data_IF_721875976352
#
_entry.id   IF_721875976352
#
_cell.length_a   1.000
_cell.length_b   1.000
_cell.length_c   1.000
_cell.angle_alpha   90.00
_cell.angle_beta   90.00
_cell.angle_gamma   90.00
#
_symmetry.space_group_name_H-M   'P 1'
#
loop_
_entity.id
_entity.type
_entity.pdbx_description
1 polymer ?
#
# COMPACT_ATOMS: atom_id res chain seq x y z
N UNK A 1 -0.15 71.40 34.82
CA UNK A 1 -1.52 70.15 35.08
C UNK A 1 -2.06 70.23 33.79
N UNK A 2 -2.22 68.63 33.57
CA UNK A 2 -2.66 67.56 34.32
C UNK A 2 -1.93 66.56 33.23
N UNK A 3 -0.94 65.56 34.18
CA UNK A 3 -0.64 64.36 33.56
C UNK A 3 -1.72 63.24 32.80
N UNK A 4 -1.28 62.66 31.59
CA UNK A 4 -2.09 61.75 31.01
C UNK A 4 -2.44 60.80 31.83
N UNK A 5 -2.80 60.50 33.13
CA UNK A 5 -3.29 59.45 33.92
C UNK A 5 -3.44 58.14 32.95
N UNK A 6 -2.12 57.38 33.14
CA UNK A 6 -3.18 56.13 32.26
C UNK A 6 -4.01 55.58 31.66
N UNK A 7 -4.65 54.73 30.76
CA UNK A 7 -5.52 53.95 30.92
C UNK A 7 -5.50 52.29 31.50
N UNK A 8 -6.22 52.39 32.31
CA UNK A 8 -5.86 51.26 33.07
C UNK A 8 -6.72 49.68 32.51
N UNK A 9 -5.17 49.00 32.58
CA UNK A 9 -6.13 47.67 31.69
C UNK A 9 -7.24 47.37 32.16
N UNK A 10 -8.23 46.68 31.84
CA UNK A 10 -9.68 46.48 31.93
C UNK A 10 -9.41 45.25 33.00
N UNK A 11 -9.68 45.37 33.84
CA UNK A 11 -10.20 44.55 34.97
C UNK A 11 -10.71 43.20 34.69
N UNK A 12 -9.92 42.01 34.42
CA UNK A 12 -10.67 40.82 34.06
C UNK A 12 -11.96 40.59 35.26
N UNK A 13 -12.91 39.43 35.18
CA UNK A 13 -13.92 39.20 35.67
C UNK A 13 -13.49 37.92 36.75
N UNK A 14 -12.17 37.20 36.79
CA UNK A 14 -11.05 36.62 37.43
C UNK A 14 -10.20 37.37 37.90
N UNK A 15 -9.77 36.92 38.90
CA UNK A 15 -8.79 37.54 40.20
C UNK A 15 -6.97 36.91 39.51
N UNK A 16 -6.70 38.16 39.22
CA UNK A 16 -5.20 37.80 38.28
C UNK A 16 -4.04 37.55 39.29
N UNK A 17 -4.10 38.17 40.01
CA UNK A 17 -3.23 37.43 41.69
C UNK A 17 -3.43 36.09 41.73
N UNK A 18 -4.52 35.24 41.51
CA UNK A 18 -4.59 34.19 42.15
C UNK A 18 -4.06 33.11 40.98
N UNK A 19 -3.95 33.92 39.54
CA UNK A 19 -3.08 33.01 38.27
C UNK A 19 -1.59 33.19 38.41
N UNK A 20 -0.95 34.10 39.60
CA UNK A 20 0.24 34.50 39.87
C UNK A 20 0.68 35.36 39.08
N UNK A 21 0.03 36.66 38.99
CA UNK A 21 0.77 37.79 38.55
C UNK A 21 -0.11 38.75 39.36
N UNK A 22 1.31 39.80 39.63
CA UNK A 22 0.93 40.64 40.60
C UNK A 22 0.83 42.48 40.18
N UNK A 23 0.31 43.20 40.50
CA UNK A 23 -0.36 44.26 40.05
C UNK A 23 1.04 45.34 39.57
N UNK A 24 1.15 45.10 38.29
CA UNK A 24 2.50 46.02 37.31
C UNK A 24 3.16 44.86 37.10
N UNK A 25 3.04 43.90 37.07
CA UNK A 25 3.45 42.25 36.65
C UNK A 25 3.71 42.54 34.70
N UNK A 26 4.62 41.96 33.60
CA UNK A 26 4.69 42.12 32.72
C UNK A 26 3.46 41.19 31.97
N UNK A 27 2.33 40.64 31.96
CA UNK A 27 1.08 40.18 31.37
C UNK A 27 1.91 39.79 29.96
N UNK A 28 1.60 38.81 29.57
CA UNK A 28 2.40 38.03 28.43
C UNK A 28 1.85 38.78 26.85
N UNK A 29 2.48 38.94 26.44
CA UNK A 29 2.17 40.28 24.82
C UNK A 29 0.96 39.00 24.36
N UNK A 30 0.06 40.55 23.48
CA UNK A 30 -1.38 39.77 22.72
C UNK A 30 -0.17 39.37 21.39
N UNK A 31 -0.57 38.39 21.14
CA UNK A 31 -0.40 37.57 19.89
C UNK A 31 -1.06 38.07 18.63
N UNK A 32 -0.88 39.25 17.57
CA UNK A 32 -1.62 39.80 16.80
C UNK A 32 -1.77 39.24 15.63
N UNK A 33 -1.09 37.99 15.46
CA UNK A 33 -1.37 37.33 14.26
C UNK A 33 -1.29 35.73 14.71
N UNK A 34 -2.21 35.07 14.24
CA UNK A 34 -2.39 33.11 14.22
C UNK A 34 -1.14 32.51 13.94
N UNK A 35 -0.43 31.82 14.75
CA UNK A 35 1.03 30.78 14.31
C UNK A 35 0.93 30.68 12.93
N UNK A 36 2.13 30.39 11.84
CA UNK A 36 1.58 29.25 11.15
C UNK A 36 1.28 27.73 11.39
N UNK A 37 0.79 27.31 9.97
CA UNK A 37 0.40 25.98 10.10
C UNK A 37 1.52 25.37 10.63
N UNK A 38 2.57 25.46 9.77
CA UNK A 38 3.85 24.71 9.75
C UNK A 38 4.82 25.71 10.71
N UNK A 39 5.41 25.24 12.36
CA UNK A 39 6.42 25.93 12.44
C UNK A 39 7.56 25.21 12.36
N UNK A 40 8.35 26.33 12.33
CA UNK A 40 10.22 25.60 12.12
C UNK A 40 10.36 25.03 13.31
N UNK A 41 10.95 23.35 12.74
CA UNK A 41 11.30 22.38 13.40
C UNK A 41 12.92 22.61 13.50
N UNK A 42 13.74 22.27 15.19
CA UNK A 42 14.98 22.67 15.80
C UNK A 42 15.55 21.43 14.78
N UNK A 43 15.24 20.21 14.49
CA UNK A 43 15.87 19.21 14.09
C UNK A 43 15.06 18.62 12.75
N UNK A 44 16.00 18.03 11.52
CA UNK A 44 15.42 17.54 10.31
C UNK A 44 15.80 16.12 10.76
N UNK A 45 15.31 15.43 9.86
CA UNK A 45 14.81 14.39 9.83
C UNK A 45 16.60 13.38 9.33
N UNK A 46 16.83 12.32 9.64
CA UNK A 46 17.89 11.25 9.49
C UNK A 46 17.84 11.34 8.07
N UNK A 47 18.79 11.27 7.21
CA UNK A 47 18.58 10.89 5.36
C UNK A 47 18.83 9.58 5.12
N UNK A 48 18.18 8.76 4.52
CA UNK A 48 18.15 7.46 4.22
C UNK A 48 19.42 6.53 3.92
N UNK A 49 19.29 5.82 4.66
CA UNK A 49 20.25 4.73 4.33
C UNK A 49 20.39 4.49 2.62
N UNK A 50 21.56 4.37 2.45
CA UNK A 50 22.34 3.79 0.80
C UNK A 50 22.85 2.81 0.41
N UNK A 51 22.56 2.05 -0.11
CA UNK A 51 23.46 0.51 -0.63
C UNK A 51 22.76 0.05 -1.28
N UNK A 52 23.70 -1.32 -1.60
CA UNK A 52 22.75 -2.12 -2.85
C UNK A 52 21.51 -3.17 -1.97
N UNK A 53 21.90 -3.32 -0.51
CA UNK A 53 20.86 -3.75 0.16
C UNK A 53 19.83 -3.20 0.12
N UNK A 54 20.02 -1.84 0.45
CA UNK A 54 18.73 -1.28 0.94
C UNK A 54 18.00 -0.76 -0.67
N UNK A 55 19.00 -0.65 -1.51
CA UNK A 55 17.94 -0.41 -3.35
C UNK A 55 17.35 -1.99 -3.28
N UNK A 56 17.89 -2.70 -3.66
CA UNK A 56 17.36 -3.91 -3.58
C UNK A 56 15.96 -4.52 -2.91
N UNK A 57 16.37 -4.19 -1.61
CA UNK A 57 14.67 -4.36 -0.79
C UNK A 57 13.87 -3.28 -1.41
N UNK A 58 14.16 -2.06 -1.47
CA UNK A 58 13.20 -1.37 -2.20
C UNK A 58 12.85 -1.61 -3.77
N UNK A 59 13.54 -2.00 -4.47
CA UNK A 59 12.96 -2.73 -5.70
C UNK A 59 11.92 -3.84 -5.06
N UNK A 60 12.42 -4.89 -4.62
CA UNK A 60 11.28 -5.89 -4.60
C UNK A 60 10.16 -5.93 -3.65
N UNK A 61 10.25 -4.41 -2.61
CA UNK A 61 8.94 -4.12 -2.25
C UNK A 61 8.02 -3.27 -3.03
N UNK A 62 8.69 -2.87 -4.52
CA UNK A 62 7.61 -2.43 -5.48
C UNK A 62 7.52 -3.32 -6.67
N UNK A 63 7.82 -4.68 -6.87
CA UNK A 63 7.45 -5.83 -7.40
C UNK A 63 6.19 -6.45 -6.97
N UNK A 64 6.44 -6.40 -5.50
CA UNK A 64 5.58 -7.11 -4.05
C UNK A 64 4.81 -6.09 -4.32
N UNK A 65 4.28 -5.31 -4.71
CA UNK A 65 3.56 -4.32 -4.81
C UNK A 65 2.37 -4.93 -5.63
N UNK A 66 3.24 -4.95 -7.28
CA UNK A 66 2.21 -4.66 -8.33
C UNK A 66 2.12 -6.33 -8.33
N UNK A 67 2.44 -7.15 -8.08
CA UNK A 67 2.28 -8.93 -7.98
C UNK A 67 1.07 -9.28 -7.12
N UNK A 68 0.86 -7.82 -6.10
CA UNK A 68 0.08 -8.14 -4.90
C UNK A 68 -1.52 -8.22 -5.73
N UNK A 69 -1.09 -7.41 -6.20
CA UNK A 69 -3.01 -6.58 -7.10
C UNK A 69 -3.15 -7.38 -8.45
N UNK A 70 -2.08 -8.39 -8.51
CA UNK A 70 -2.56 -9.38 -10.05
C UNK A 70 -3.12 -10.82 -9.13
N UNK A 71 -2.22 -11.06 -7.90
CA UNK A 71 -3.07 -12.26 -6.90
C UNK A 71 -4.40 -11.86 -7.15
N UNK A 72 -5.23 -13.22 -6.88
CA UNK A 72 -6.60 -13.25 -7.01
C UNK A 72 -7.27 -12.99 -5.38
N UNK A 73 -6.39 -13.00 -4.58
CA UNK A 73 -6.44 -12.26 -3.36
C UNK A 73 -6.69 -11.09 -2.94
N UNK A 74 -6.70 -10.16 -4.22
CA UNK A 74 -6.65 -8.77 -4.33
C UNK A 74 -8.34 -8.34 -4.49
N UNK A 75 -8.79 -7.93 -3.38
CA UNK A 75 -10.37 -7.61 -3.94
C UNK A 75 -10.53 -6.73 -4.18
N UNK A 76 -10.93 -6.25 -5.84
CA UNK A 76 -11.48 -5.41 -6.05
C UNK A 76 -12.72 -5.05 -5.45
N UNK A 77 -13.05 -3.71 -5.72
CA UNK A 77 -13.98 -3.08 -5.33
C UNK A 77 -15.09 -3.18 -6.63
N UNK A 78 -16.69 -3.66 -6.49
CA UNK A 78 -17.14 -3.70 -7.10
C UNK A 78 -17.39 -2.69 -8.17
N UNK A 79 -17.19 -2.12 -9.58
CA UNK A 79 -18.22 -1.36 -9.87
C UNK A 79 -19.38 -0.87 -10.30
N UNK A 80 -20.18 -0.10 -9.90
CA UNK A 80 -21.11 -0.12 -9.86
C UNK A 80 -21.46 0.16 -11.27
N UNK A 81 -22.47 -0.17 -12.18
CA UNK A 81 -22.54 -0.45 -13.43
C UNK A 81 -23.03 0.67 -14.40
N UNK A 82 -22.18 1.04 -14.92
CA UNK A 82 -22.60 2.56 -15.85
C UNK A 82 -23.42 1.60 -16.89
N UNK A 83 -25.10 2.12 -16.76
CA UNK A 83 -26.13 1.85 -17.72
C UNK A 83 -25.82 2.04 -19.39
N UNK A 84 -24.75 1.86 -19.56
CA UNK A 84 -24.53 2.08 -21.29
C UNK A 84 -24.07 0.88 -21.52
N UNK A 85 -25.34 0.14 -21.84
CA UNK A 85 -25.09 -0.88 -23.31
C UNK A 85 -24.76 -0.62 -24.42
N UNK A 86 -22.90 -0.47 -24.67
CA UNK A 86 -22.22 -0.57 -25.68
C UNK A 86 -21.66 -1.68 -26.12
N UNK A 87 -21.63 -2.42 -27.20
CA UNK A 87 -21.45 -3.72 -27.45
C UNK A 87 -19.88 -3.72 -27.58
N UNK A 88 -19.11 -2.92 -27.37
CA UNK A 88 -17.66 -3.00 -26.88
C UNK A 88 -17.52 -3.57 -25.56
N UNK A 89 -18.29 -3.16 -24.78
CA UNK A 89 -18.56 -3.92 -23.47
C UNK A 89 -18.52 -5.57 -23.24
N UNK A 90 -19.49 -5.94 -24.47
CA UNK A 90 -18.93 -7.57 -24.57
C UNK A 90 -17.92 -8.16 -24.70
N UNK A 91 -17.12 -7.10 -25.46
CA UNK A 91 -15.62 -7.96 -25.98
C UNK A 91 -15.00 -8.36 -25.18
N UNK A 92 -15.45 -6.87 -23.70
CA UNK A 92 -13.78 -6.99 -22.61
C UNK A 92 -14.04 -8.02 -21.83
N UNK A 93 -15.57 -8.27 -21.46
CA UNK A 93 -15.80 -9.66 -20.70
C UNK A 93 -15.30 -11.17 -21.04
N UNK A 94 -15.85 -10.92 -22.37
CA UNK A 94 -15.29 -12.26 -22.70
C UNK A 94 -14.08 -13.10 -22.79
N UNK A 95 -12.78 -12.34 -23.04
CA UNK A 95 -11.56 -12.46 -23.24
C UNK A 95 -10.87 -12.75 -21.59
N UNK A 96 -11.55 -12.46 -20.71
CA UNK A 96 -10.65 -12.82 -19.05
C UNK A 96 -11.28 -13.70 -18.79
N UNK A 97 -11.84 -14.69 -19.11
CA UNK A 97 -11.95 -15.87 -18.59
C UNK A 97 -11.72 -17.40 -19.78
N UNK A 98 -11.07 -16.97 -20.53
CA UNK A 98 -10.27 -18.67 -21.17
C UNK A 98 -8.90 -19.29 -20.31
N UNK A 99 -9.73 -20.28 -19.92
CA UNK A 99 -8.38 -21.05 -19.01
C UNK A 99 -7.52 -21.47 -20.26
N UNK A 100 -6.35 -21.32 -20.35
CA UNK A 100 -5.65 -21.94 -21.54
C UNK A 100 -5.69 -23.20 -21.39
N UNK A 101 -6.45 -24.17 -21.92
CA UNK A 101 -6.62 -26.00 -21.83
C UNK A 101 -5.42 -26.04 -22.66
N UNK A 102 -4.21 -25.84 -23.19
CA UNK A 102 -3.41 -26.21 -23.85
C UNK A 102 -1.82 -26.21 -22.77
N UNK A 103 -1.96 -26.56 -21.60
CA UNK A 103 -0.80 -27.43 -21.13
C UNK A 103 -1.36 -28.57 -20.42
N UNK A 104 -2.58 -29.16 -20.38
CA UNK A 104 -2.94 -30.57 -20.23
C UNK A 104 -2.44 -31.84 -21.67
N UNK A 105 -2.25 -31.77 -22.60
CA UNK A 105 -1.92 -32.29 -23.72
C UNK A 105 -0.70 -33.11 -24.16
N UNK A 106 0.76 -32.75 -23.29
CA UNK A 106 1.97 -33.27 -23.30
C UNK A 106 2.55 -34.24 -22.46
N UNK A 107 1.77 -34.77 -21.35
CA UNK A 107 1.92 -35.87 -20.02
C UNK A 107 0.75 -37.15 -20.64
N UNK A 108 0.84 -37.88 -21.34
CA UNK A 108 -0.14 -39.15 -21.32
C UNK A 108 -0.21 -40.11 -22.95
N UNK A 109 1.17 -39.69 -23.67
CA UNK A 109 1.04 -40.45 -25.43
C UNK A 109 2.39 -41.21 -25.72
N UNK A 110 2.43 -42.30 -24.37
CA UNK A 110 3.49 -43.16 -24.94
C UNK A 110 3.42 -44.75 -23.91
N UNK A 111 2.11 -44.40 -23.62
CA UNK A 111 1.51 -46.33 -23.09
C UNK A 111 0.46 -46.72 -23.48
N UNK A 112 0.50 -47.45 -24.70
CA UNK A 112 -1.05 -47.61 -25.37
C UNK A 112 -0.46 -48.65 -26.39
N UNK A 113 -0.69 -50.32 -25.80
CA UNK A 113 -1.05 -51.62 -26.57
C UNK A 113 -0.23 -52.09 -27.69
N UNK A 114 0.61 -53.14 -27.02
CA UNK A 114 0.86 -54.31 -27.96
C UNK A 114 0.30 -55.33 -27.09
N UNK A 115 -0.30 -55.82 -27.44
CA UNK A 115 -1.04 -57.23 -27.05
C UNK A 115 -0.68 -58.33 -28.32
N UNK A 116 -0.72 -59.65 -27.60
CA UNK A 116 0.25 -60.58 -27.51
C UNK A 116 0.11 -61.15 -29.26
N UNK A 117 1.82 -61.71 -29.66
CA UNK A 117 2.02 -62.67 -30.23
C UNK A 117 2.56 -63.83 -29.39
N UNK A 118 1.56 -65.21 -29.18
CA UNK A 118 2.36 -66.57 -29.30
C UNK A 118 2.90 -66.59 -30.21
N UNK A 119 4.41 -66.90 -30.09
CA UNK A 119 4.75 -67.95 -31.03
C UNK A 119 5.75 -68.69 -29.90
N UNK A 120 6.14 -69.98 -30.37
CA UNK A 120 6.24 -71.34 -29.96
C UNK A 120 8.34 -71.19 -29.59
N UNK A 121 7.86 -71.45 -28.29
CA UNK A 121 9.18 -72.29 -28.56
C UNK A 121 10.95 -72.59 -29.38
N UNK A 122 12.31 -72.21 -28.31
CA UNK A 122 13.22 -72.80 -28.89
C UNK A 122 14.04 -72.33 -27.95
N UNK A 123 14.33 -73.17 -26.64
CA UNK A 123 15.97 -74.02 -26.75
C UNK A 123 17.00 -72.73 -26.13
N UNK A 124 17.48 -73.20 -24.97
CA UNK A 124 18.80 -72.56 -24.76
C UNK A 124 19.51 -71.62 -23.97
N UNK A 125 19.63 -71.92 -22.79
CA UNK A 125 20.63 -71.05 -21.78
C UNK A 125 20.60 -72.16 -20.08
N UNK A 126 21.43 -73.22 -20.07
CA UNK A 126 22.55 -72.59 -19.69
C UNK A 126 23.17 -72.78 -18.13
N UNK A 127 23.76 -73.78 -17.72
CA UNK A 127 24.26 -73.62 -16.01
C UNK A 127 24.06 -73.14 -15.26
N UNK A 128 23.56 -73.92 -13.86
CA UNK A 128 24.44 -74.87 -13.24
C UNK A 128 23.50 -76.19 -12.52
#
# INVERSE_FOLDING_TARGET
MAGNKGRGRAAYTFNIEAVGFSRGDKLPDVVLKPPPLFPDTDYKPVPLKTGESEDYVLALKQELRETMKRMPYFIETPEEKQDIESLEVGYFGCWAHVPSHRDARVQGALEGRGRPLTQHSTQQRALV
#
